data_IF_327820157682
#
_entry.id   IF_327820157682
#
_cell.length_a   1.000
_cell.length_b   1.000
_cell.length_c   1.000
_cell.angle_alpha   90.00
_cell.angle_beta   90.00
_cell.angle_gamma   90.00
#
_symmetry.space_group_name_H-M   'P 1'
#
loop_
_entity.id
_entity.type
_entity.pdbx_description
1 polymer ?
#
# COMPACT_ATOMS: atom_id res chain seq x y z
N UNK A 1 -24.62 22.56 -45.08
CA UNK A 1 -25.32 21.70 -44.00
C UNK A 1 -24.39 20.84 -43.74
N UNK A 2 -24.22 19.65 -44.20
CA UNK A 2 -23.34 18.29 -44.30
C UNK A 2 -21.89 18.57 -43.96
N UNK A 3 -21.19 19.35 -43.79
CA UNK A 3 -19.92 19.93 -43.56
C UNK A 3 -19.82 19.96 -41.97
N UNK A 4 -20.60 20.83 -41.51
CA UNK A 4 -20.72 21.18 -40.30
C UNK A 4 -21.17 20.13 -39.06
N UNK A 5 -22.20 18.91 -39.85
CA UNK A 5 -22.32 17.71 -39.19
C UNK A 5 -21.28 16.78 -38.43
N UNK A 6 -20.64 16.57 -39.63
CA UNK A 6 -19.35 16.04 -39.43
C UNK A 6 -18.32 16.39 -38.81
N UNK A 7 -18.32 17.61 -38.92
CA UNK A 7 -17.20 17.85 -37.69
C UNK A 7 -17.66 18.34 -36.37
N UNK A 8 -19.05 17.97 -36.36
CA UNK A 8 -19.61 18.18 -34.93
C UNK A 8 -19.35 16.82 -34.36
N UNK A 9 -19.41 15.51 -35.19
CA UNK A 9 -19.76 14.28 -34.78
C UNK A 9 -18.50 13.98 -34.42
N UNK A 10 -17.06 14.47 -34.88
CA UNK A 10 -15.96 14.09 -34.57
C UNK A 10 -15.69 14.61 -32.82
N UNK A 11 -15.97 16.04 -33.35
CA UNK A 11 -15.76 16.73 -31.74
C UNK A 11 -16.39 16.40 -30.69
N UNK A 12 -17.33 16.13 -31.00
CA UNK A 12 -18.27 14.97 -29.58
C UNK A 12 -17.42 13.56 -29.12
N UNK A 13 -17.35 12.89 -30.36
CA UNK A 13 -16.20 11.30 -30.41
C UNK A 13 -14.90 12.20 -29.57
N UNK A 14 -14.59 13.01 -29.77
CA UNK A 14 -13.22 13.45 -29.37
C UNK A 14 -13.46 13.73 -27.86
N UNK A 15 -14.44 14.51 -27.45
CA UNK A 15 -14.61 14.53 -26.19
C UNK A 15 -15.36 13.61 -25.57
N UNK A 16 -16.22 12.32 -26.22
CA UNK A 16 -16.36 11.33 -25.06
C UNK A 16 -15.15 10.37 -25.33
N UNK A 17 -14.28 10.13 -25.99
CA UNK A 17 -12.88 9.77 -25.88
C UNK A 17 -12.20 10.26 -25.02
N UNK A 18 -11.99 11.74 -24.64
CA UNK A 18 -11.37 11.97 -23.73
C UNK A 18 -12.08 11.81 -21.80
N UNK A 19 -13.58 11.80 -22.26
CA UNK A 19 -13.93 11.22 -20.82
C UNK A 19 -13.77 9.59 -20.67
N UNK A 20 -14.14 9.26 -21.53
CA UNK A 20 -13.64 7.47 -21.85
C UNK A 20 -12.00 7.56 -21.21
N UNK A 21 -11.25 8.08 -21.47
CA UNK A 21 -9.56 8.04 -21.40
C UNK A 21 -9.55 8.83 -19.87
N UNK A 22 -9.88 9.45 -19.70
CA UNK A 22 -10.30 10.16 -17.65
C UNK A 22 -10.75 8.85 -16.86
N UNK A 23 -12.05 8.25 -17.25
CA UNK A 23 -12.77 7.53 -16.57
C UNK A 23 -11.60 5.98 -16.69
N UNK A 24 -11.03 5.82 -17.53
CA UNK A 24 -10.01 4.71 -17.21
C UNK A 24 -8.92 4.61 -16.83
N UNK A 25 -8.22 6.50 -16.79
CA UNK A 25 -7.25 6.60 -15.81
C UNK A 25 -7.38 7.14 -14.51
N UNK A 26 -8.56 7.25 -13.95
CA UNK A 26 -9.29 7.19 -12.76
C UNK A 26 -9.67 5.76 -11.91
N UNK A 27 -9.80 4.97 -12.95
CA UNK A 27 -10.45 3.73 -12.29
C UNK A 27 -9.20 3.06 -12.19
N UNK A 28 -7.97 2.58 -13.36
CA UNK A 28 -6.87 2.47 -13.11
C UNK A 28 -5.76 2.65 -11.95
N UNK A 29 -5.84 4.28 -11.99
CA UNK A 29 -5.21 4.65 -10.31
C UNK A 29 -6.13 4.07 -9.10
N UNK A 30 -6.75 3.88 -9.18
CA UNK A 30 -8.20 3.60 -7.93
C UNK A 30 -7.58 2.09 -7.53
N UNK A 31 -7.78 1.64 -8.78
CA UNK A 31 -7.49 -0.08 -8.51
C UNK A 31 -5.44 -0.51 -8.32
N UNK A 32 -5.02 0.32 -8.99
CA UNK A 32 -3.42 0.62 -8.61
C UNK A 32 -3.04 0.94 -6.85
N UNK A 33 -3.79 1.75 -6.46
CA UNK A 33 -4.01 2.51 -4.92
C UNK A 33 -4.62 1.24 -3.93
N UNK A 34 -5.69 0.70 -4.49
CA UNK A 34 -6.07 -0.63 -3.59
C UNK A 34 -4.94 -1.64 -3.57
N UNK A 35 -3.74 -2.06 -3.78
CA UNK A 35 -2.98 -3.06 -3.33
C UNK A 35 -1.94 -2.38 -2.69
N UNK A 36 -1.52 -1.50 -1.91
CA UNK A 36 -1.02 -0.65 -0.65
C UNK A 36 -0.91 -1.83 0.16
N UNK A 37 -0.37 -2.80 0.95
CA UNK A 37 -1.05 -3.61 2.50
C UNK A 37 0.32 -3.14 2.81
N UNK A 38 0.03 -2.90 4.25
CA UNK A 38 0.92 -2.46 5.11
C UNK A 38 1.36 -3.49 6.00
N UNK A 39 2.72 -4.06 5.96
CA UNK A 39 3.39 -4.97 6.93
C UNK A 39 3.53 -4.97 8.45
N UNK A 40 2.53 -5.36 9.46
CA UNK A 40 3.23 -5.72 10.33
C UNK A 40 4.58 -5.93 11.25
N UNK A 41 5.29 -5.87 11.57
CA UNK A 41 6.15 -5.59 12.59
C UNK A 41 6.13 -5.71 13.96
N UNK A 42 7.10 -5.99 14.64
CA UNK A 42 6.94 -6.10 16.56
C UNK A 42 8.06 -4.98 16.91
N UNK A 43 7.80 -3.99 17.49
CA UNK A 43 8.70 -3.15 18.43
C UNK A 43 9.18 -3.47 19.46
N UNK A 44 10.05 -3.53 20.09
CA UNK A 44 10.69 -4.11 21.54
C UNK A 44 10.67 -2.52 23.00
N UNK A 45 10.83 -2.72 23.80
CA UNK A 45 10.95 -1.59 24.59
C UNK A 45 12.30 -0.64 24.49
N UNK A 46 13.13 -1.49 23.92
CA UNK A 46 14.58 -0.93 23.93
C UNK A 46 14.46 -0.51 22.42
N UNK A 47 13.67 -0.55 21.55
CA UNK A 47 13.11 0.76 20.56
C UNK A 47 14.24 0.76 19.70
N UNK A 48 15.27 -0.35 19.48
CA UNK A 48 17.07 -0.12 18.48
C UNK A 48 16.58 -1.03 17.60
N UNK A 49 15.71 -1.89 17.64
CA UNK A 49 14.89 -3.11 16.27
C UNK A 49 13.89 -3.64 16.16
N UNK A 50 13.41 -4.06 15.18
CA UNK A 50 12.04 -4.60 14.68
C UNK A 50 12.34 -6.12 14.50
N UNK A 51 11.13 -6.60 14.46
CA UNK A 51 10.75 -8.73 14.99
C UNK A 51 9.90 -8.43 14.26
N UNK A 52 9.74 -10.23 13.91
CA UNK A 52 8.67 -10.88 13.62
C UNK A 52 8.17 -11.07 14.56
N UNK A 53 6.50 -11.52 14.50
CA UNK A 53 5.93 -12.12 15.56
C UNK A 53 6.44 -12.93 16.48
N UNK A 54 6.86 -14.42 15.35
CA UNK A 54 7.28 -15.60 16.23
C UNK A 54 9.28 -14.97 17.00
N UNK A 55 9.52 -14.10 16.52
CA UNK A 55 10.92 -13.84 17.72
C UNK A 55 10.44 -13.53 19.35
N UNK A 56 11.64 -14.44 19.75
CA UNK A 56 11.44 -14.71 21.18
C UNK A 56 11.20 -13.21 21.67
N UNK A 57 12.18 -12.57 21.53
CA UNK A 57 11.93 -11.01 22.01
C UNK A 57 10.82 -10.29 21.66
N UNK A 58 10.43 -10.37 21.00
CA UNK A 58 8.90 -10.11 20.50
C UNK A 58 7.92 -10.31 21.57
N UNK A 59 7.61 -10.72 22.41
CA UNK A 59 6.88 -11.10 23.62
C UNK A 59 6.57 -10.12 24.16
N UNK A 60 7.65 -9.22 24.39
CA UNK A 60 7.58 -8.43 25.05
C UNK A 60 6.92 -6.61 24.37
N UNK A 61 6.84 -6.71 23.03
CA UNK A 61 6.86 -5.32 22.34
C UNK A 61 5.42 -4.80 22.29
N UNK A 62 5.75 -4.09 20.92
CA UNK A 62 3.97 -4.10 20.43
C UNK A 62 4.12 -3.88 18.68
N UNK A 63 2.47 -4.47 18.05
CA UNK A 63 2.94 -4.17 17.03
C UNK A 63 2.83 -3.61 15.84
N UNK A 64 3.63 -2.63 15.39
CA UNK A 64 3.73 -1.81 14.71
C UNK A 64 3.79 -1.50 12.45
N UNK A 65 3.74 -0.21 11.93
CA UNK A 65 4.00 -1.00 10.63
C UNK A 65 5.45 -0.51 10.40
N UNK A 66 5.64 -1.59 9.52
CA UNK A 66 7.16 -1.68 9.25
C UNK A 66 8.01 -0.63 8.54
N UNK A 67 7.04 0.22 7.92
CA UNK A 67 6.87 2.00 7.00
C UNK A 67 7.55 2.55 8.24
N UNK A 68 6.27 2.52 9.08
CA UNK A 68 6.64 3.44 10.69
C UNK A 68 8.51 3.12 11.14
N UNK A 69 8.45 1.84 11.63
CA UNK A 69 9.84 1.09 12.04
C UNK A 69 10.76 1.93 11.25
N UNK A 70 10.85 1.57 9.95
CA UNK A 70 12.02 2.72 8.96
C UNK A 70 12.41 3.60 9.00
N UNK A 71 11.30 4.50 8.85
CA UNK A 71 10.90 5.82 9.29
C UNK A 71 11.73 6.38 10.37
N UNK A 72 11.06 5.57 11.70
CA UNK A 72 11.95 5.93 13.12
C UNK A 72 13.79 5.56 13.35
N UNK A 73 14.63 4.71 12.00
CA UNK A 73 15.47 4.61 12.27
C UNK A 73 16.14 3.05 12.56
N UNK A 74 14.54 2.37 12.81
CA UNK A 74 14.99 0.74 13.42
C UNK A 74 15.21 -0.07 12.16
N UNK A 75 16.31 -0.97 13.20
CA UNK A 75 17.54 -1.84 12.25
C UNK A 75 16.60 -3.04 12.37
N UNK A 76 16.61 -4.06 11.25
CA UNK A 76 16.29 -5.23 11.32
C UNK A 76 16.77 -6.45 12.54
N UNK A 77 16.05 -7.35 13.61
CA UNK A 77 16.97 -8.56 14.35
C UNK A 77 17.49 -9.63 13.70
N UNK A 78 18.55 -8.76 14.07
CA UNK A 78 19.98 -10.60 13.16
C UNK A 78 19.24 -11.53 12.88
N UNK A 79 18.33 -12.15 14.68
CA UNK A 79 18.20 -13.34 14.87
C UNK A 79 16.92 -13.77 14.43
N UNK A 80 15.85 -13.20 14.33
CA UNK A 80 14.55 -13.86 13.51
C UNK A 80 14.59 -13.16 11.55
N UNK A 81 15.51 -12.12 11.88
CA UNK A 81 15.64 -11.82 10.27
C UNK A 81 14.46 -11.56 9.23
N UNK A 82 13.85 -10.71 9.87
CA UNK A 82 12.14 -10.53 9.38
C UNK A 82 12.53 -10.27 7.94
N UNK A 83 11.86 -10.61 7.14
CA UNK A 83 11.67 -11.09 5.56
C UNK A 83 10.61 -10.05 5.07
N UNK A 84 10.80 -8.84 4.14
CA UNK A 84 9.42 -8.22 3.71
C UNK A 84 8.26 -8.69 2.83
N UNK A 85 8.39 -10.28 2.79
CA UNK A 85 7.33 -11.39 2.47
C UNK A 85 6.39 -11.79 3.53
N UNK A 86 7.38 -11.76 4.61
CA UNK A 86 6.05 -12.46 5.71
C UNK A 86 4.81 -11.26 6.71
N UNK A 87 4.24 -11.81 5.69
CA UNK A 87 2.55 -11.05 5.86
C UNK A 87 2.23 -12.05 7.67
N UNK A 88 2.58 -11.22 8.34
CA UNK A 88 2.00 -11.80 9.56
C UNK A 88 0.35 -10.97 9.95
N UNK A 89 -0.39 -12.27 9.43
CA UNK A 89 -1.71 -12.56 9.88
C UNK A 89 -1.78 -12.20 11.69
N UNK A 90 -2.05 -10.76 11.77
CA UNK A 90 -2.15 -10.15 12.88
C UNK A 90 -3.36 -9.96 12.86
N UNK A 91 -4.08 -11.53 13.13
CA UNK A 91 -5.44 -11.88 14.16
C UNK A 91 -5.02 -10.50 15.53
N UNK A 92 -5.80 -9.40 15.39
CA UNK A 92 -6.02 -8.44 15.94
C UNK A 92 -6.57 -9.62 17.10
N UNK A 93 -5.26 -9.56 18.76
CA UNK A 93 -5.73 -10.01 19.52
C UNK A 93 -6.60 -9.19 20.41
N UNK A 94 -8.74 -9.10 20.95
CA UNK A 94 -9.20 -7.56 21.48
C UNK A 94 -8.34 -7.88 22.55
N UNK A 95 -8.10 -6.65 23.42
CA UNK A 95 -7.70 -6.62 24.49
C UNK A 95 -8.66 -7.00 25.36
#
# INVERSE_FOLDING_TARGET
MLVQSVAFSLRRRREEVKKILHTLLFTAFFLLAAQLQAQTVFITKTGSKYHKESCRYAKTGWASDLAVAKKRGLTACLVCKPSSKETGKAELIPL
#
